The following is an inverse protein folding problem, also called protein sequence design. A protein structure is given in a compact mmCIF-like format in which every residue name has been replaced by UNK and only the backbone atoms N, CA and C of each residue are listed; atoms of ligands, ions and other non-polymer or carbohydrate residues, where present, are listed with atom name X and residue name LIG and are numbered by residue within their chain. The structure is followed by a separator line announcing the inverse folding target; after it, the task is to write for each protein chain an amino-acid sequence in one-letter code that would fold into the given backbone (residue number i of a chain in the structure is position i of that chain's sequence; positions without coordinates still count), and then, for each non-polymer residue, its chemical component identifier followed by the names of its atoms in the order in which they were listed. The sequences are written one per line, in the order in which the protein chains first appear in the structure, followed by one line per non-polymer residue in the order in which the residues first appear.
data_IF_975719637084
#
_entry.id   IF_975719637084
#
_cell.length_a   1.000
_cell.length_b   1.000
_cell.length_c   1.000
_cell.angle_alpha   90.00
_cell.angle_beta   90.00
_cell.angle_gamma   90.00
#
_symmetry.space_group_name_H-M   'P 1'
#
loop_
_entity.id
_entity.type
_entity.pdbx_description
1 polymer ?
#
# COMPACT_ATOMS: atom_id res chain seq x y z
N UNK A 1 3.49 30.85 -11.46
CA UNK A 1 2.96 29.73 -11.96
C UNK A 1 3.07 28.60 -12.07
N UNK A 2 2.61 27.72 -11.08
CA UNK A 2 2.81 26.15 -10.57
C UNK A 2 2.50 25.81 -12.35
N UNK A 3 2.73 25.21 -12.63
CA UNK A 3 2.58 23.84 -13.73
C UNK A 3 1.93 23.39 -13.10
N UNK A 4 0.56 22.86 -13.86
CA UNK A 4 -0.16 22.01 -13.39
C UNK A 4 0.60 20.40 -13.90
N UNK A 5 0.56 20.15 -12.80
CA UNK A 5 1.28 18.93 -12.34
C UNK A 5 0.10 18.07 -12.87
N UNK A 6 -0.14 17.32 -14.06
CA UNK A 6 -1.59 16.36 -13.97
C UNK A 6 -1.37 15.36 -13.40
N UNK A 7 -2.22 15.31 -12.22
CA UNK A 7 -1.73 14.77 -11.04
C UNK A 7 -2.25 13.39 -11.13
N UNK A 8 -1.63 12.04 -11.46
CA UNK A 8 -1.66 10.72 -11.83
C UNK A 8 -2.40 10.17 -10.57
N UNK A 9 -2.80 10.72 -9.75
CA UNK A 9 -3.67 10.30 -8.55
C UNK A 9 -5.04 10.51 -8.70
N UNK A 10 -5.62 9.57 -7.56
CA UNK A 10 -6.87 9.07 -7.54
C UNK A 10 -7.66 8.90 -8.94
N UNK A 11 -7.55 7.39 -8.16
CA UNK A 11 -8.20 5.92 -9.11
C UNK A 11 -9.30 5.85 -8.48
N UNK A 12 -10.26 5.01 -9.13
CA UNK A 12 -11.57 4.36 -8.89
C UNK A 12 -11.16 3.24 -8.18
N UNK A 13 -11.65 2.18 -7.79
CA UNK A 13 -11.46 0.43 -7.65
C UNK A 13 -11.67 0.04 -8.79
N UNK A 14 -12.34 0.39 -9.97
CA UNK A 14 -12.50 -0.18 -11.24
C UNK A 14 -10.80 0.33 -12.06
N UNK A 15 -10.70 1.46 -12.01
CA UNK A 15 -9.43 1.91 -12.68
C UNK A 15 -8.26 1.05 -12.48
N UNK A 16 -7.88 0.85 -11.14
CA UNK A 16 -7.10 -0.13 -11.08
C UNK A 16 -7.46 -1.48 -10.84
N UNK A 17 -8.93 -1.60 -11.02
CA UNK A 17 -8.77 -3.36 -11.56
C UNK A 17 -8.55 -3.87 -12.97
N UNK A 18 -8.79 -2.68 -13.76
CA UNK A 18 -8.50 -2.77 -15.19
C UNK A 18 -6.68 -2.51 -15.41
N UNK A 19 -6.32 -1.81 -14.78
CA UNK A 19 -5.21 -1.55 -14.34
C UNK A 19 -4.27 -2.92 -14.20
N UNK A 20 -4.63 -3.79 -13.22
CA UNK A 20 -4.03 -4.40 -12.59
C UNK A 20 -4.72 -5.85 -13.14
N UNK A 21 -5.71 -5.85 -14.44
CA UNK A 21 -5.89 -7.11 -14.54
C UNK A 21 -6.87 -8.10 -13.90
N UNK A 22 -7.08 -7.49 -12.68
CA UNK A 22 -7.65 -8.72 -11.89
C UNK A 22 -8.28 -7.51 -10.47
N UNK A 23 -8.94 -8.14 -10.07
CA UNK A 23 -9.80 -7.33 -8.66
C UNK A 23 -8.54 -7.32 -7.57
N UNK A 24 -8.60 -6.08 -6.89
CA UNK A 24 -7.49 -5.99 -5.97
C UNK A 24 -7.78 -6.54 -4.47
N UNK A 25 -7.10 -7.41 -3.38
CA UNK A 25 -7.27 -8.16 -2.56
C UNK A 25 -7.95 -7.26 -1.55
N UNK A 26 -8.92 -6.12 -1.36
CA UNK A 26 -9.04 -5.31 -0.21
C UNK A 26 -10.33 -6.25 0.50
N UNK A 27 -9.30 -6.43 1.67
CA UNK A 27 -10.28 -7.18 2.48
C UNK A 27 -11.27 -6.05 3.20
N UNK A 28 -12.33 -6.71 3.51
CA UNK A 28 -13.17 -5.47 4.14
C UNK A 28 -13.37 -4.05 3.75
N UNK A 29 -13.64 -4.03 2.26
CA UNK A 29 -14.32 -2.83 1.33
C UNK A 29 -15.86 -3.57 1.55
N UNK A 30 -16.76 -2.41 2.78
CA UNK A 30 -18.45 -2.55 2.32
C UNK A 30 -18.14 -1.79 0.63
N UNK A 31 -17.58 -2.16 -0.68
CA UNK A 31 -17.88 -1.37 -1.75
C UNK A 31 -19.06 -1.68 -1.87
N UNK A 32 -19.68 0.01 -1.54
CA UNK A 32 -20.77 0.54 -2.60
C UNK A 32 -21.04 -0.34 -3.93
N UNK A 33 -21.62 -0.87 -4.73
CA UNK A 33 -21.54 -1.61 -5.71
C UNK A 33 -20.90 -1.00 -7.21
N UNK A 34 -19.42 -1.10 -6.99
CA UNK A 34 -18.87 0.04 -8.36
C UNK A 34 -18.75 -0.57 -9.61
N UNK A 35 -19.75 -0.40 -10.42
CA UNK A 35 -19.66 -1.22 -11.84
C UNK A 35 -19.41 -0.89 -13.37
N UNK A 36 -19.17 0.50 -13.30
CA UNK A 36 -19.11 1.32 -14.59
C UNK A 36 -17.67 1.72 -14.83
N UNK A 37 -16.92 -0.02 -15.23
CA UNK A 37 -15.64 0.43 -15.73
C UNK A 37 -15.66 0.89 -17.09
N UNK A 38 -16.89 1.55 -17.86
CA UNK A 38 -16.93 2.24 -18.97
C UNK A 38 -16.29 4.06 -18.55
N UNK A 39 -16.95 3.93 -17.49
CA UNK A 39 -16.43 5.61 -16.77
C UNK A 39 -14.55 5.26 -16.44
N UNK A 40 -14.60 4.85 -15.92
CA UNK A 40 -13.15 4.16 -15.52
C UNK A 40 -12.43 4.03 -16.54
N UNK A 41 -12.51 3.40 -17.71
CA UNK A 41 -11.72 3.56 -18.76
C UNK A 41 -11.92 5.03 -19.19
N UNK A 42 -12.94 5.72 -19.94
CA UNK A 42 -12.76 6.96 -19.85
C UNK A 42 -11.58 8.05 -19.04
N UNK A 43 -11.84 7.68 -18.17
CA UNK A 43 -10.97 8.57 -17.11
C UNK A 43 -9.22 7.93 -16.88
N UNK A 44 -9.07 6.83 -17.14
CA UNK A 44 -7.60 6.02 -17.66
C UNK A 44 -7.37 6.97 -19.16
N UNK A 45 -7.91 7.24 -19.95
CA UNK A 45 -7.34 7.86 -21.27
C UNK A 45 -7.64 9.01 -20.60
N UNK A 46 -8.27 9.71 -20.14
CA UNK A 46 -7.96 11.39 -19.40
C UNK A 46 -6.36 11.70 -19.10
N UNK A 47 -6.51 10.22 -18.18
CA UNK A 47 -5.20 10.42 -17.27
C UNK A 47 -4.22 10.12 -18.44
N UNK A 48 -3.89 10.06 -19.31
CA UNK A 48 -3.28 9.65 -20.16
C UNK A 48 -2.42 8.28 -19.66
N UNK A 49 -2.89 7.61 -19.09
CA UNK A 49 -2.47 6.23 -18.94
C UNK A 49 -2.98 5.04 -19.86
N UNK A 50 -4.00 5.11 -20.59
CA UNK A 50 -4.43 4.26 -21.66
C UNK A 50 -5.04 5.06 -23.23
N UNK A 51 -4.62 4.50 -24.29
CA UNK A 51 -4.87 5.57 -25.45
C UNK A 51 -5.95 4.77 -25.50
N UNK A 52 -7.08 6.04 -26.60
CA UNK A 52 -8.18 5.83 -27.20
C UNK A 52 -8.22 4.01 -27.97
N UNK A 53 -7.03 3.62 -28.45
CA UNK A 53 -7.03 2.37 -28.62
C UNK A 53 -6.90 1.32 -27.86
N UNK A 54 -7.29 1.20 -26.29
CA UNK A 54 -7.05 0.46 -25.37
C UNK A 54 -5.39 -0.20 -24.94
N UNK A 55 -4.57 0.99 -25.46
CA UNK A 55 -2.57 0.15 -25.36
C UNK A 55 -2.55 1.00 -24.11
N UNK A 56 -2.20 0.54 -22.98
CA UNK A 56 -1.18 1.31 -22.25
C UNK A 56 0.12 2.58 -23.05
N UNK A 57 -0.11 3.51 -22.25
CA UNK A 57 1.46 4.32 -22.16
C UNK A 57 2.09 4.06 -21.30
N UNK A 58 3.31 4.47 -21.87
CA UNK A 58 4.69 4.12 -20.47
C UNK A 58 4.30 4.51 -19.18
N UNK A 59 3.52 5.65 -18.80
CA UNK A 59 3.16 5.81 -17.66
C UNK A 59 2.27 4.96 -17.02
N UNK A 60 1.17 4.16 -18.06
CA UNK A 60 0.29 3.47 -17.51
C UNK A 60 1.02 2.13 -17.67
N UNK A 61 2.05 1.77 -18.29
CA UNK A 61 2.42 0.41 -17.89
C UNK A 61 3.17 0.26 -16.52
N UNK A 62 3.57 1.80 -16.20
CA UNK A 62 4.61 2.01 -15.09
C UNK A 62 3.47 1.90 -13.63
N UNK A 63 1.77 2.46 -13.83
CA UNK A 63 1.27 1.98 -12.70
C UNK A 63 0.13 0.82 -13.21
N UNK A 64 0.12 0.32 -13.85
CA UNK A 64 -0.30 -1.17 -14.35
C UNK A 64 0.86 -2.14 -13.50
N UNK A 65 2.07 -1.99 -13.97
CA UNK A 65 3.05 -2.99 -13.15
C UNK A 65 2.67 -2.75 -11.56
N UNK A 66 2.89 -1.12 -11.13
CA UNK A 66 2.91 -1.42 -9.58
C UNK A 66 1.80 -1.79 -8.79
N UNK A 67 0.64 -1.73 -9.63
CA UNK A 67 -0.89 -2.70 -9.04
C UNK A 67 -0.31 -4.13 -9.30
N UNK A 68 -0.11 -4.56 -9.87
CA UNK A 68 0.06 -6.06 -10.22
C UNK A 68 1.05 -6.30 -9.37
N UNK A 69 1.77 -6.09 -9.22
CA UNK A 69 2.83 -5.94 -7.76
C UNK A 69 2.22 -5.80 -6.42
N UNK A 70 1.40 -4.99 -6.20
CA UNK A 70 0.44 -5.25 -5.25
C UNK A 70 -0.53 -6.04 -5.12
N UNK A 71 -0.82 -6.20 -6.10
CA UNK A 71 -1.89 -7.54 -6.55
C UNK A 71 -1.37 -9.33 -5.72
N UNK A 72 -0.12 -8.91 -6.23
CA UNK A 72 0.93 -10.38 -6.00
C UNK A 72 1.55 -10.26 -4.87
N UNK A 73 1.41 -9.65 -3.99
CA UNK A 73 1.86 -9.32 -2.96
C UNK A 73 1.29 -10.29 -1.54
N UNK A 74 2.17 -11.55 -1.44
CA UNK A 74 1.56 -12.18 -0.25
C UNK A 74 1.45 -11.74 1.50
N UNK A 75 1.71 -10.69 1.51
CA UNK A 75 1.77 -9.72 2.99
C UNK A 75 1.86 -8.53 2.95
N UNK A 76 0.39 -8.53 3.45
CA UNK A 76 0.29 -6.95 3.11
C UNK A 76 -0.33 -5.97 4.72
N UNK A 77 0.85 -5.27 4.76
CA UNK A 77 0.54 -4.72 6.33
C UNK A 77 -0.68 -3.56 5.83
N UNK A 78 -1.72 -3.70 7.02
CA UNK A 78 -3.13 -3.60 6.55
C UNK A 78 -3.46 -2.30 7.74
N UNK A 79 -3.32 -0.82 7.74
CA UNK A 79 -3.56 -0.18 9.03
C UNK A 79 -4.71 0.81 8.39
N UNK A 80 -5.95 0.77 9.07
CA UNK A 80 -7.56 1.35 8.51
C UNK A 80 -7.32 1.57 6.89
N UNK A 81 -7.44 2.45 6.01
CA UNK A 81 -7.49 2.68 4.63
C UNK A 81 -5.81 2.79 3.82
N UNK A 82 -5.04 2.49 4.66
CA UNK A 82 -3.78 2.62 4.23
C UNK A 82 -3.37 0.93 4.16
N UNK A 83 -2.56 0.66 2.94
CA UNK A 83 -2.22 -0.90 2.58
C UNK A 83 -0.97 -0.44 2.20
N UNK A 84 0.45 -1.10 2.43
CA UNK A 84 1.55 -1.27 2.84
C UNK A 84 2.18 -3.13 1.60
N UNK A 85 2.80 -3.18 0.65
CA UNK A 85 3.00 -4.31 0.37
C UNK A 85 4.84 -4.07 -0.09
N UNK A 86 5.46 -5.04 0.02
CA UNK A 86 7.05 -4.70 -0.20
C UNK A 86 7.13 -4.98 -1.77
N UNK A 87 8.12 -3.95 -2.14
CA UNK A 87 8.33 -3.84 -3.49
C UNK A 87 9.69 -4.08 -3.95
N UNK A 88 10.83 -3.67 -2.86
CA UNK A 88 12.37 -4.00 -3.04
C UNK A 88 12.88 -3.87 -1.78
N UNK A 89 13.34 -5.33 -1.70
CA UNK A 89 13.87 -5.78 -0.66
C UNK A 89 15.36 -5.09 -0.63
N UNK A 90 16.08 -4.51 -1.40
CA UNK A 90 17.00 -3.77 -2.18
C UNK A 90 17.06 -2.58 -1.78
N UNK A 91 16.11 -1.71 -2.05
CA UNK A 91 16.26 -0.43 -2.00
C UNK A 91 15.03 -0.15 -0.65
N UNK A 92 14.41 -0.89 0.41
CA UNK A 92 13.75 -1.33 0.92
C UNK A 92 12.50 -0.59 0.75
N UNK A 93 12.06 -0.34 -0.06
CA UNK A 93 10.52 -0.01 -0.70
C UNK A 93 9.57 -0.49 -0.43
N UNK A 94 8.13 0.12 -0.42
CA UNK A 94 7.13 -0.32 0.09
C UNK A 94 6.19 0.24 -1.37
N UNK A 95 5.01 -0.87 -1.98
CA UNK A 95 4.01 -0.28 -2.49
C UNK A 95 2.98 0.31 -1.57
N UNK A 96 2.76 1.78 -1.54
CA UNK A 96 1.74 2.62 -0.50
C UNK A 96 0.29 2.54 -1.36
N UNK A 97 -0.40 1.46 -1.15
CA UNK A 97 -2.20 1.57 -1.91
C UNK A 97 -2.93 2.58 -0.70
N UNK A 98 -3.33 4.17 -0.60
CA UNK A 98 -4.19 4.28 0.21
C UNK A 98 -5.55 4.76 -0.54
N UNK A 99 -6.62 4.80 0.66
CA UNK A 99 -8.20 5.41 0.21
C UNK A 99 -8.10 6.60 0.95
N UNK A 100 -8.73 7.65 -0.04
CA UNK A 100 -9.25 9.01 0.78
C UNK A 100 -10.98 8.81 0.87
N UNK A 101 -11.31 9.81 1.30
CA UNK A 101 -12.74 9.81 2.20
C UNK A 101 -13.76 9.73 1.26
N UNK A 102 -13.81 10.12 -0.53
CA UNK A 102 -14.34 10.24 -1.49
C UNK A 102 -13.97 8.90 -2.13
N UNK A 103 -14.14 7.67 -1.61
CA UNK A 103 -13.30 6.41 -2.09
C UNK A 103 -12.40 6.35 -3.19
N UNK A 104 -12.14 7.55 -3.75
CA UNK A 104 -10.49 7.75 -4.20
C UNK A 104 -9.47 6.75 -3.67
N UNK A 105 -8.59 6.28 -4.97
CA UNK A 105 -7.37 5.64 -4.02
C UNK A 105 -6.36 6.50 -4.60
N UNK A 106 -4.87 6.48 -4.34
CA UNK A 106 -3.60 6.62 -4.76
C UNK A 106 -2.63 5.10 -4.43
N UNK A 107 -2.02 5.06 -5.15
CA UNK A 107 -0.77 4.09 -5.46
C UNK A 107 0.19 4.70 -5.70
N UNK A 108 1.23 4.70 -4.67
CA UNK A 108 2.32 4.66 -4.83
C UNK A 108 3.65 4.17 -4.29
N UNK A 109 5.23 4.15 -4.63
CA UNK A 109 6.36 3.83 -3.95
C UNK A 109 6.31 4.58 -2.83
N UNK A 110 7.26 4.19 -1.84
CA UNK A 110 7.63 5.04 -0.44
C UNK A 110 8.41 4.03 0.28
N UNK A 111 9.58 5.15 0.93
CA UNK A 111 10.70 4.18 1.30
C UNK A 111 10.23 3.56 2.49
N UNK A 112 10.48 2.60 3.11
CA UNK A 112 10.14 1.57 4.21
C UNK A 112 10.22 2.72 5.59
N UNK A 113 11.04 3.45 5.55
CA UNK A 113 11.71 4.39 6.80
C UNK A 113 10.24 5.18 6.87
N UNK A 114 9.91 5.72 6.04
CA UNK A 114 8.96 6.99 5.64
C UNK A 114 7.65 5.94 5.65
N UNK A 115 7.33 5.03 5.40
CA UNK A 115 5.95 4.38 5.56
C UNK A 115 6.01 3.73 7.07
N UNK A 116 7.12 3.48 8.02
CA UNK A 116 6.99 3.16 9.09
C UNK A 116 6.86 4.18 9.84
N UNK A 117 7.68 5.69 9.84
CA UNK A 117 7.43 6.39 10.76
C UNK A 117 6.06 7.25 10.31
N UNK A 118 4.90 7.03 9.11
CA UNK A 118 4.33 7.47 8.61
C UNK A 118 2.82 6.35 9.97
N UNK A 119 2.80 5.48 10.16
CA UNK A 119 2.49 3.80 11.00
C UNK A 119 2.12 5.04 12.38
N UNK A 120 3.57 4.84 12.95
CA UNK A 120 3.72 5.36 13.85
C UNK A 120 3.11 6.76 14.78
N UNK A 121 3.17 7.60 13.47
CA UNK A 121 2.86 9.18 13.80
C UNK A 121 0.96 8.51 13.76
N UNK A 122 0.82 7.76 13.20
CA UNK A 122 -0.80 7.74 13.14
C UNK A 122 -1.67 6.94 14.28
N UNK A 123 -0.08 6.10 15.16
CA UNK A 123 -1.04 5.76 16.48
C UNK A 123 -0.55 5.96 17.30
N UNK A 124 -1.19 7.04 18.26
CA UNK A 124 -0.02 7.17 20.03
C UNK A 124 0.34 6.37 20.65
N UNK A 125 -0.37 5.28 20.35
CA UNK A 125 -0.08 4.26 21.34
C UNK A 125 1.51 3.56 21.02
N UNK A 126 1.95 4.01 20.10
CA UNK A 126 3.36 3.48 19.34
C UNK A 126 4.62 4.17 19.48
N UNK A 127 4.17 5.08 19.80
CA UNK A 127 4.74 6.61 20.50
C UNK A 127 4.82 6.74 22.03
N UNK A 128 3.99 5.98 22.71
CA UNK A 128 3.72 6.10 24.26
C UNK A 128 5.44 6.06 24.98
N UNK A 129 5.51 6.77 26.00
CA UNK A 129 6.19 7.06 26.90
C UNK A 129 5.64 6.42 28.23
N UNK A 130 6.35 5.24 28.47
CA UNK A 130 6.37 4.86 29.92
C UNK A 130 6.34 6.08 30.97
N UNK A 131 4.76 6.17 31.40
CA UNK A 131 4.89 6.60 33.10
C UNK A 131 5.12 5.97 34.35
N UNK A 132 5.63 6.96 35.29
CA UNK A 132 6.11 6.69 36.72
C UNK A 132 4.86 5.51 36.97
N UNK A 133 4.07 5.42 36.25
CA UNK A 133 2.55 4.04 37.29
C UNK A 133 2.12 3.01 36.12
N UNK A 134 2.97 2.86 35.06
CA UNK A 134 3.01 1.92 34.28
C UNK A 134 3.11 0.37 34.82
N UNK A 135 2.43 -0.22 34.94
CA UNK A 135 2.55 -1.46 35.75
C UNK A 135 1.87 -2.49 34.44
N UNK A 136 1.53 -2.26 33.15
CA UNK A 136 0.74 -3.25 32.37
C UNK A 136 1.89 -3.31 31.28
N UNK A 137 3.02 -4.53 31.57
CA UNK A 137 4.10 -5.07 31.41
C UNK A 137 3.24 -6.11 30.36
N UNK A 138 3.48 -6.74 29.66
CA UNK A 138 3.59 -7.60 28.72
C UNK A 138 4.70 -8.44 29.05
N UNK A 139 4.58 -9.54 30.50
CA UNK A 139 5.21 -10.30 30.21
C UNK A 139 5.91 -10.95 29.22
N UNK A 140 7.57 -11.31 28.60
CA UNK A 140 7.64 -12.22 27.38
C UNK A 140 7.76 -13.54 28.05
N UNK A 141 7.18 -14.58 27.83
CA UNK A 141 7.37 -15.49 28.26
C UNK A 141 8.70 -16.65 27.51
N UNK A 142 9.02 -18.09 28.04
CA UNK A 142 10.42 -18.24 27.40
C UNK A 142 9.86 -18.67 26.18
N UNK A 143 8.68 -19.33 25.97
CA UNK A 143 8.59 -20.05 24.62
C UNK A 143 8.24 -18.42 23.41
N UNK A 144 8.13 -17.45 23.91
CA UNK A 144 7.94 -15.95 23.19
C UNK A 144 8.86 -15.58 22.61
N UNK A 145 10.11 -15.97 23.44
CA UNK A 145 11.39 -15.18 23.31
C UNK A 145 12.13 -16.25 22.71
N UNK A 146 11.92 -17.48 22.35
CA UNK A 146 12.58 -18.52 22.07
C UNK A 146 12.06 -18.34 20.51
N UNK A 147 10.83 -18.11 20.08
CA UNK A 147 10.18 -17.57 18.92
C UNK A 147 10.51 -16.31 18.33
N UNK A 148 11.23 -15.15 19.33
CA UNK A 148 11.84 -14.32 18.31
C UNK A 148 13.31 -14.43 18.12
N UNK A 149 13.98 -15.24 18.79
CA UNK A 149 15.20 -15.62 18.58
C UNK A 149 15.90 -16.79 17.40
N UNK A 150 14.38 -17.57 17.25
CA UNK A 150 14.05 -18.39 16.04
C UNK A 150 14.42 -17.75 14.33
N UNK A 151 13.54 -16.06 14.45
CA UNK A 151 13.16 -15.95 13.71
C UNK A 151 14.30 -14.73 13.33
N UNK A 152 15.62 -14.51 14.47
CA UNK A 152 16.48 -13.46 14.38
C UNK A 152 17.52 -14.71 13.66
N UNK A 153 17.87 -15.74 14.33
CA UNK A 153 19.10 -16.75 13.84
C UNK A 153 18.85 -16.98 11.93
N UNK A 154 17.63 -17.36 11.69
CA UNK A 154 17.82 -17.29 9.92
C UNK A 154 17.88 -16.11 9.39
N UNK A 155 18.04 -14.94 10.18
CA UNK A 155 18.51 -13.79 9.37
C UNK A 155 20.38 -13.55 9.61
N UNK A 156 20.99 -13.74 10.76
CA UNK A 156 22.26 -13.72 11.29
C UNK A 156 23.51 -15.14 10.34
N UNK A 157 22.72 -16.11 9.36
CA UNK A 157 23.71 -17.20 9.00
C UNK A 157 24.00 -16.76 7.83
N UNK A 158 24.94 -15.69 7.63
CA UNK A 158 26.12 -15.47 6.84
C UNK A 158 26.83 -14.26 7.25
N UNK A 159 28.00 -14.81 8.09
CA UNK A 159 29.69 -14.15 8.31
C UNK A 159 30.26 -15.67 9.23
#
# INVERSE_FOLDING_TARGET
MMKDVKRIDYFSYEELTILGGSKLPLVNFELFDPSNFEEAKAALIEKELVTENDKLTDAGFKVATLVREYISAIVNIRINDMYFAPFSYEKDEYILLSRFKNNGFQIRIINKDIAWWSIVQSYPLLMRQEKSNDWDFKQIDDETLENLNNEVSIRLGVF
#
